data_IF_721336008064
#
_entry.id   IF_721336008064
#
_cell.length_a   1.000
_cell.length_b   1.000
_cell.length_c   1.000
_cell.angle_alpha   90.00
_cell.angle_beta   90.00
_cell.angle_gamma   90.00
#
_symmetry.space_group_name_H-M   'P 1'
#
loop_
_entity.id
_entity.type
_entity.pdbx_description
1 polymer ?
#
# COMPACT_ATOMS: atom_id res chain seq x y z
N UNK A 1 3.30 -26.37 -30.75
CA UNK A 1 3.75 -26.07 -29.84
C UNK A 1 3.14 -24.57 -29.70
N UNK A 2 1.97 -25.15 -29.32
CA UNK A 2 1.03 -23.88 -29.29
C UNK A 2 0.87 -23.53 -27.24
N UNK A 3 1.02 -24.46 -26.75
CA UNK A 3 0.51 -24.53 -24.68
C UNK A 3 1.57 -23.65 -24.20
N UNK A 4 2.66 -23.63 -24.71
CA UNK A 4 3.63 -22.17 -23.72
C UNK A 4 3.05 -20.74 -24.32
N UNK A 5 2.29 -19.64 -25.03
CA UNK A 5 1.80 -18.65 -25.16
C UNK A 5 0.72 -18.40 -24.34
N UNK A 6 -0.18 -19.35 -24.11
CA UNK A 6 -1.31 -19.39 -22.83
C UNK A 6 -0.58 -19.00 -21.75
N UNK A 7 -0.21 -19.80 -20.85
CA UNK A 7 0.46 -19.48 -20.16
C UNK A 7 1.42 -18.30 -19.73
N UNK A 8 2.27 -17.39 -20.69
CA UNK A 8 2.32 -16.22 -20.41
C UNK A 8 1.12 -15.10 -20.31
N UNK A 9 0.04 -15.27 -20.45
CA UNK A 9 -1.39 -14.36 -20.62
C UNK A 9 -1.79 -14.46 -19.22
N UNK A 10 -1.51 -15.88 -18.48
CA UNK A 10 -2.14 -16.26 -17.42
C UNK A 10 -1.21 -15.35 -15.83
N UNK A 11 -0.26 -14.73 -16.01
CA UNK A 11 -0.02 -14.16 -15.18
C UNK A 11 0.97 -12.38 -15.55
N UNK A 12 0.14 -11.46 -16.28
CA UNK A 12 0.41 -10.36 -15.87
C UNK A 12 -0.56 -9.70 -15.41
N UNK A 13 -1.00 -10.27 -14.00
CA UNK A 13 -1.47 -9.49 -13.04
C UNK A 13 -1.45 -8.05 -13.18
N UNK A 14 -1.81 -7.28 -12.69
CA UNK A 14 -1.85 -5.60 -13.17
C UNK A 14 -0.40 -5.17 -12.28
N UNK A 15 0.47 -4.38 -12.60
CA UNK A 15 1.82 -4.24 -12.00
C UNK A 15 1.26 -2.97 -11.03
N UNK A 16 1.94 -4.02 -9.59
CA UNK A 16 1.72 -2.97 -8.37
C UNK A 16 1.40 -1.21 -8.56
N UNK A 17 1.45 -0.23 -7.98
CA UNK A 17 1.70 1.45 -7.83
C UNK A 17 3.30 1.05 -8.12
N UNK A 18 3.66 1.65 -8.97
CA UNK A 18 5.06 2.11 -9.32
C UNK A 18 6.45 2.86 -7.81
N UNK A 19 5.26 2.92 -6.65
CA UNK A 19 5.52 3.73 -5.57
C UNK A 19 6.32 2.17 -4.83
N UNK A 20 5.33 1.08 -5.27
CA UNK A 20 5.56 0.16 -4.63
C UNK A 20 6.39 -0.96 -5.04
N UNK A 21 6.95 -0.46 -6.22
CA UNK A 21 7.50 -1.58 -6.80
C UNK A 21 8.86 -2.53 -5.91
N UNK A 22 9.42 -1.14 -5.57
CA UNK A 22 10.98 -1.84 -4.22
C UNK A 22 10.31 -2.54 -3.26
N UNK A 23 8.91 -1.85 -2.51
CA UNK A 23 8.41 -2.57 -1.28
C UNK A 23 8.08 -3.93 -1.76
N UNK A 24 7.79 -4.63 -2.67
CA UNK A 24 7.54 -5.72 -3.22
C UNK A 24 8.71 -7.15 -3.37
N UNK A 25 9.70 -6.22 -4.01
CA UNK A 25 10.99 -6.85 -3.77
C UNK A 25 11.33 -7.65 -2.82
N UNK A 26 11.21 -9.12 -2.83
CA UNK A 26 11.91 -10.18 -1.76
C UNK A 26 13.58 -10.00 -1.33
N UNK A 27 14.08 -9.67 -2.07
CA UNK A 27 15.21 -9.00 -1.73
C UNK A 27 16.20 -8.65 -1.06
N UNK A 28 14.97 -7.36 -0.64
CA UNK A 28 15.15 -6.33 -0.05
C UNK A 28 14.16 -6.59 1.50
N UNK A 29 14.92 -6.29 2.29
CA UNK A 29 14.70 -6.99 3.59
C UNK A 29 13.82 -5.82 3.72
N UNK A 30 12.67 -6.48 4.68
CA UNK A 30 11.93 -4.65 5.62
C UNK A 30 12.65 -4.04 6.28
N UNK A 31 12.34 -2.96 6.82
CA UNK A 31 13.19 -2.12 7.82
C UNK A 31 12.78 -2.90 9.16
N UNK A 32 13.48 -2.66 9.79
CA UNK A 32 13.25 -3.20 11.18
C UNK A 32 12.53 -2.00 11.91
N UNK A 33 11.33 -2.33 12.49
CA UNK A 33 10.21 -1.56 13.37
C UNK A 33 10.51 -1.72 14.71
N UNK A 34 10.77 -0.37 15.54
CA UNK A 34 10.81 -0.59 16.54
C UNK A 34 9.06 -0.60 16.89
N UNK A 35 8.61 -1.46 17.23
CA UNK A 35 6.84 -1.63 17.03
C UNK A 35 6.43 -1.13 18.66
N UNK A 36 7.42 -0.28 19.79
CA UNK A 36 7.23 -0.25 20.82
C UNK A 36 6.51 1.56 20.47
N UNK A 37 6.68 1.86 18.99
CA UNK A 37 6.40 3.57 18.74
C UNK A 37 5.65 3.56 17.74
N UNK A 38 4.72 1.72 17.86
CA UNK A 38 3.43 2.08 16.87
C UNK A 38 2.68 2.20 17.91
N UNK A 39 1.21 2.37 17.55
CA UNK A 39 0.12 2.48 18.64
C UNK A 39 0.03 1.07 18.46
N UNK A 40 -0.54 0.41 19.63
CA UNK A 40 -0.97 -0.84 19.72
C UNK A 40 -2.38 -1.65 19.18
N UNK A 41 -2.92 -0.52 18.75
CA UNK A 41 -4.17 -1.28 17.80
C UNK A 41 -3.57 -1.54 16.26
N UNK A 42 -2.08 -1.63 15.97
CA UNK A 42 -1.59 -1.34 14.50
C UNK A 42 -1.33 -3.23 14.42
N UNK A 43 -1.91 -4.04 14.24
CA UNK A 43 -1.38 -5.37 13.87
C UNK A 43 -0.21 -5.44 12.47
N UNK A 44 1.35 -5.28 12.69
CA UNK A 44 1.99 -5.08 12.21
C UNK A 44 2.36 -6.34 10.72
N UNK A 45 1.22 -7.37 11.02
CA UNK A 45 1.64 -8.26 9.94
C UNK A 45 0.35 -7.78 8.99
N UNK A 46 -1.08 -7.42 9.41
CA UNK A 46 -2.18 -7.08 8.33
C UNK A 46 -1.09 -5.59 7.54
N UNK A 47 -0.47 -5.03 7.92
CA UNK A 47 0.20 -3.82 7.00
C UNK A 47 0.89 -4.05 6.07
N UNK A 48 1.01 -5.45 6.24
CA UNK A 48 2.08 -6.30 4.91
C UNK A 48 1.64 -7.63 4.33
N UNK A 49 0.33 -8.16 4.96
CA UNK A 49 -0.56 -8.95 4.19
C UNK A 49 -1.22 -8.52 3.51
N UNK A 50 -1.32 -9.29 2.50
CA UNK A 50 -2.88 -9.53 1.73
C UNK A 50 -3.00 -7.71 1.10
N UNK A 51 -3.79 -8.21 -0.52
CA UNK A 51 -3.49 -7.08 -1.50
C UNK A 51 -5.20 -7.24 -2.43
N UNK A 52 -5.22 -6.55 -3.14
CA UNK A 52 -6.63 -6.62 -4.04
C UNK A 52 -6.45 -5.82 -5.24
N UNK A 53 -6.40 -6.60 -6.26
CA UNK A 53 -6.35 -6.40 -7.83
C UNK A 53 -7.06 -5.25 -8.21
N UNK A 54 -6.85 -3.85 -9.03
CA UNK A 54 -7.40 -3.27 -8.91
C UNK A 54 -7.15 -2.15 -10.32
N UNK A 55 -7.59 -1.06 -10.75
CA UNK A 55 -7.43 -0.64 -12.10
C UNK A 55 -5.77 -0.15 -12.22
N UNK A 56 -5.49 0.31 -11.22
CA UNK A 56 -4.11 0.86 -11.53
C UNK A 56 -2.97 0.32 -10.76
N UNK A 57 -3.87 -1.70 -10.72
CA UNK A 57 -2.45 -2.04 -9.64
C UNK A 57 -3.13 -2.64 -8.22
N UNK A 58 -2.20 -2.93 -7.44
CA UNK A 58 -2.69 -3.59 -6.10
C UNK A 58 -2.76 -2.97 -5.14
N UNK A 59 -3.56 -2.71 -4.01
CA UNK A 59 -4.23 -1.75 -3.13
C UNK A 59 -4.01 -2.94 -1.96
N UNK A 60 -3.41 -2.30 -1.23
CA UNK A 60 -3.83 -3.19 0.44
C UNK A 60 -5.23 -3.60 0.47
N UNK A 61 -5.71 -4.70 0.90
CA UNK A 61 -6.79 -5.07 1.57
C UNK A 61 -7.78 -4.26 2.81
N UNK A 62 -6.68 -3.94 3.74
CA UNK A 62 -7.22 -2.77 4.81
C UNK A 62 -7.42 -1.68 3.94
N UNK A 63 -6.99 -0.90 2.64
CA UNK A 63 -6.99 0.24 2.71
C UNK A 63 -8.66 0.20 2.22
N UNK A 64 -9.61 1.95 2.67
CA UNK A 64 -11.17 1.92 2.49
C UNK A 64 -11.84 1.60 1.45
N UNK A 65 -12.62 0.95 1.20
CA UNK A 65 -13.26 0.66 -0.01
C UNK A 65 -14.95 1.58 -0.07
N UNK A 66 -14.78 2.39 0.92
CA UNK A 66 -16.04 3.57 0.98
C UNK A 66 -15.51 4.91 1.50
N UNK A 67 -15.72 5.98 1.08
CA UNK A 67 -15.74 7.53 1.99
C UNK A 67 -16.45 7.41 3.05
N UNK A 68 -15.38 7.83 4.32
CA UNK A 68 -16.24 7.87 5.50
C UNK A 68 -17.17 8.97 6.04
N UNK A 69 -17.04 10.05 5.52
CA UNK A 69 -17.97 11.21 5.42
C UNK A 69 -19.50 11.32 4.56
N UNK A 70 -18.94 10.40 3.47
CA UNK A 70 -19.85 10.45 2.63
C UNK A 70 -21.08 8.94 2.27
N UNK A 71 -20.20 8.42 2.97
CA UNK A 71 -20.40 6.80 3.16
C UNK A 71 -20.62 6.02 1.49
N UNK A 72 -20.30 6.68 0.51
CA UNK A 72 -20.15 6.88 -0.72
C UNK A 72 -18.75 5.87 -0.88
N UNK A 73 -19.61 4.55 -1.70
CA UNK A 73 -18.09 3.62 -2.01
C UNK A 73 -17.59 3.56 -3.25
N UNK A 74 -16.36 3.27 -2.87
CA UNK A 74 -15.11 3.71 -4.22
C UNK A 74 -14.93 3.09 -5.21
N UNK A 75 -15.28 3.12 -6.60
CA UNK A 75 -14.95 1.76 -7.69
C UNK A 75 -13.55 1.56 -7.75
N UNK A 76 -13.16 0.68 -8.34
CA UNK A 76 -11.67 0.32 -7.95
C UNK A 76 -10.91 0.84 -8.37
N UNK A 77 -10.96 2.38 -9.50
CA UNK A 77 -10.05 3.06 -9.96
C UNK A 77 -9.87 4.09 -9.01
N UNK A 78 -10.88 4.77 -8.50
CA UNK A 78 -10.92 5.66 -7.76
C UNK A 78 -10.30 5.49 -6.20
N UNK A 79 -10.38 4.22 -5.95
CA UNK A 79 -10.16 3.39 -4.44
C UNK A 79 -8.57 3.91 -4.82
N UNK A 80 -8.02 3.50 -6.33
CA UNK A 80 -6.41 3.33 -6.10
C UNK A 80 -6.04 4.80 -6.55
N UNK A 81 -6.97 5.44 -7.00
CA UNK A 81 -6.21 6.81 -7.41
C UNK A 81 -5.95 7.43 -5.61
N UNK A 82 -7.21 7.10 -5.08
CA UNK A 82 -6.93 7.58 -3.37
C UNK A 82 -5.90 7.15 -2.70
N UNK A 83 -5.72 5.58 -2.90
CA UNK A 83 -4.22 5.15 -2.10
C UNK A 83 -3.15 5.62 -2.26
N UNK A 84 -2.89 5.73 -4.06
CA UNK A 84 -1.88 6.22 -4.65
C UNK A 84 -1.77 8.31 -3.98
N UNK A 85 -2.27 8.57 -4.03
CA UNK A 85 -2.68 10.11 -3.57
C UNK A 85 -2.22 10.20 -2.10
N UNK A 86 -2.84 9.15 -1.65
CA UNK A 86 -2.62 9.68 0.54
C UNK A 86 -1.24 8.79 0.46
N UNK A 87 -0.30 8.18 -0.49
CA UNK A 87 0.78 7.99 0.29
C UNK A 87 1.95 9.14 -0.27
N UNK A 88 1.40 9.45 -1.16
CA UNK A 88 2.12 10.49 -2.01
C UNK A 88 2.27 11.54 -0.95
N UNK A 89 1.11 12.03 -0.67
CA UNK A 89 0.72 13.22 1.24
C UNK A 89 1.63 12.63 2.01
N UNK A 90 1.65 11.64 2.95
CA UNK A 90 3.08 11.04 3.73
C UNK A 90 3.79 11.57 2.85
N UNK A 91 4.45 10.69 2.28
CA UNK A 91 5.36 10.52 1.36
C UNK A 91 6.08 12.39 1.54
N UNK A 92 4.78 13.45 1.49
CA UNK A 92 5.56 14.61 1.45
C UNK A 92 5.81 15.44 2.57
N UNK A 93 4.36 14.68 3.58
CA UNK A 93 4.87 15.16 5.36
C UNK A 93 5.83 14.76 5.98
N UNK A 94 6.36 13.21 5.42
CA UNK A 94 7.50 12.94 5.78
C UNK A 94 9.28 13.27 5.04
N UNK A 95 8.66 14.45 4.19
CA UNK A 95 9.88 14.85 3.35
C UNK A 95 11.12 13.97 2.59
N UNK A 96 9.70 13.08 2.41
CA UNK A 96 10.67 11.75 1.59
C UNK A 96 10.03 11.75 0.02
N UNK A 97 9.36 12.77 -0.30
CA UNK A 97 8.69 13.32 -1.81
C UNK A 97 9.57 13.92 -2.61
N UNK A 98 10.26 13.18 -3.93
CA UNK A 98 10.08 12.65 -4.95
C UNK A 98 10.92 11.42 -3.61
N UNK A 99 10.37 9.96 -4.02
CA UNK A 99 11.21 8.85 -3.58
C UNK A 99 12.58 8.60 -3.71
N UNK A 100 13.45 8.93 -3.14
CA UNK A 100 15.39 9.10 -3.37
C UNK A 100 15.67 8.13 -2.64
N UNK A 101 16.97 7.84 -3.44
CA UNK A 101 17.96 7.32 -2.31
C UNK A 101 17.86 5.81 -2.83
N UNK A 102 18.84 5.17 -2.30
CA UNK A 102 18.79 3.47 -2.76
C UNK A 102 17.39 2.76 -2.66
N UNK A 103 17.50 1.74 -3.33
CA UNK A 103 16.25 0.32 -2.44
C UNK A 103 15.98 0.16 -1.60
N UNK A 104 16.77 0.28 -0.94
CA UNK A 104 16.12 -0.31 0.33
C UNK A 104 16.06 0.99 1.14
N UNK A 105 16.80 2.33 0.96
CA UNK A 105 15.88 3.39 1.77
C UNK A 105 14.37 3.82 1.24
N UNK A 106 14.52 3.50 -0.29
CA UNK A 106 13.32 3.82 -0.84
C UNK A 106 11.77 2.99 0.13
N UNK A 107 12.40 1.54 -0.06
CA UNK A 107 11.19 0.14 0.76
C UNK A 107 11.16 0.67 2.09
N UNK A 108 12.09 1.10 2.98
CA UNK A 108 12.18 1.20 4.40
C UNK A 108 11.09 2.93 4.57
N UNK A 109 11.46 3.93 3.65
CA UNK A 109 10.72 4.76 3.37
C UNK A 109 9.26 4.69 2.95
N UNK A 110 8.43 3.42 2.32
CA UNK A 110 7.39 3.45 2.07
C UNK A 110 6.58 2.64 2.95
N UNK A 111 7.28 1.54 3.53
CA UNK A 111 6.59 0.85 5.07
C UNK A 111 6.66 1.67 6.00
N UNK A 112 7.32 2.71 5.97
CA UNK A 112 6.76 3.92 7.45
C UNK A 112 5.59 4.23 6.88
N UNK A 113 5.28 4.56 5.62
CA UNK A 113 4.17 5.77 4.79
C UNK A 113 3.15 4.86 5.22
N UNK A 114 3.41 3.30 4.75
CA UNK A 114 2.23 2.29 4.60
C UNK A 114 1.73 1.88 6.08
N UNK A 115 2.84 1.91 6.72
CA UNK A 115 2.28 2.02 8.58
C UNK A 115 1.30 3.54 9.09
N UNK A 116 1.91 4.80 8.78
CA UNK A 116 1.35 5.57 8.82
C UNK A 116 0.02 5.63 8.14
N UNK A 117 -0.36 5.14 6.85
CA UNK A 117 -1.27 5.27 6.08
C UNK A 117 -2.53 4.55 6.82
N UNK A 118 -1.99 3.16 6.94
CA UNK A 118 -3.02 2.09 8.11
C UNK A 118 -3.47 2.87 9.18
N UNK A 119 -2.52 3.52 10.23
CA UNK A 119 -3.07 3.70 11.23
C UNK A 119 -3.78 4.93 11.34
N UNK A 120 -3.79 6.08 10.14
CA UNK A 120 -4.72 6.79 9.67
C UNK A 120 -6.18 6.54 9.34
N UNK A 121 -6.47 5.42 8.54
CA UNK A 121 -7.51 4.68 7.96
C UNK A 121 -8.08 4.44 9.34
N UNK A 122 -7.24 3.39 9.86
CA UNK A 122 -7.73 2.53 11.17
C UNK A 122 -8.20 3.19 12.09
N UNK A 123 -7.46 4.11 12.71
CA UNK A 123 -8.49 5.14 13.69
C UNK A 123 -9.55 5.46 13.30
N UNK A 124 -9.55 5.75 12.06
CA UNK A 124 -11.18 6.19 11.33
C UNK A 124 -11.95 4.68 11.65
N UNK A 125 -11.70 3.74 11.88
CA UNK A 125 -12.50 2.39 11.99
C UNK A 125 -13.20 2.71 13.27
N UNK A 126 -12.25 2.89 14.35
CA UNK A 126 -12.77 3.01 15.67
C UNK A 126 -13.48 3.59 16.03
N UNK A 127 -13.51 4.85 15.45
CA UNK A 127 -14.82 6.27 15.90
C UNK A 127 -15.91 5.98 15.21
N UNK A 128 -16.06 5.09 14.26
CA UNK A 128 -17.21 4.49 13.86
C UNK A 128 -18.01 3.13 14.38
N UNK A 129 -17.76 2.33 15.57
CA UNK A 129 -18.53 1.67 15.98
C UNK A 129 -19.70 2.22 17.05
#
# INVERSE_FOLDING_TARGET
MEKNREDRFKTYGRRPDPLLEDFFDPEIPLPDICWETVPHSVNPYLVWEAYDENVHGWVFLWYPTRDRITGRSYGEFERAQYFHNDLVRILKEMHRWPLWGTRKHRKHTLAFALLQLYAEVSDLWWCAV
#
